data_IF_639998515300
#
_entry.id   IF_639998515300
#
_cell.length_a   1.000
_cell.length_b   1.000
_cell.length_c   1.000
_cell.angle_alpha   90.00
_cell.angle_beta   90.00
_cell.angle_gamma   90.00
#
_symmetry.space_group_name_H-M   'P 1'
#
loop_
_entity.id
_entity.type
_entity.pdbx_description
1 polymer ?
#
# COMPACT_ATOMS: atom_id res chain seq x y z
N UNK A 1 -4.96 15.03 2.75
CA UNK A 1 -3.42 15.60 2.80
C UNK A 1 -2.34 14.94 2.09
N UNK A 2 -1.89 15.58 0.80
CA UNK A 2 -0.74 14.51 0.05
C UNK A 2 0.20 15.23 -0.28
N UNK A 3 0.94 14.42 0.14
CA UNK A 3 2.29 15.03 -0.67
C UNK A 3 2.74 14.22 -1.78
N UNK A 4 3.25 15.44 -2.98
CA UNK A 4 3.19 15.42 -4.18
C UNK A 4 4.99 14.98 -4.79
N UNK A 5 5.11 14.01 -5.76
CA UNK A 5 6.58 14.02 -5.52
C UNK A 5 6.78 14.88 -6.40
N UNK A 6 8.01 15.38 -6.76
CA UNK A 6 8.85 16.15 -7.82
C UNK A 6 9.91 15.63 -8.28
N UNK A 7 9.97 15.83 -9.59
CA UNK A 7 11.30 15.39 -10.77
C UNK A 7 12.40 16.50 -10.12
N UNK A 8 13.13 16.41 -10.13
CA UNK A 8 14.92 16.57 -9.48
C UNK A 8 15.04 17.12 -10.44
N UNK A 9 15.33 18.68 -10.67
CA UNK A 9 15.75 20.17 -11.04
C UNK A 9 17.02 20.29 -10.70
N UNK A 10 18.05 21.08 -11.18
CA UNK A 10 19.32 21.37 -10.86
C UNK A 10 19.40 22.31 -10.00
N UNK A 11 18.04 23.50 -9.82
CA UNK A 11 17.73 24.08 -8.71
C UNK A 11 17.25 23.34 -7.14
N UNK A 12 16.39 22.92 -7.61
CA UNK A 12 16.42 21.58 -6.27
C UNK A 12 17.49 20.51 -5.71
N UNK A 13 18.07 20.25 -6.69
CA UNK A 13 19.80 19.93 -6.39
C UNK A 13 21.02 20.78 -5.44
N UNK A 14 20.77 21.87 -6.41
CA UNK A 14 21.43 22.64 -5.69
C UNK A 14 20.84 23.32 -3.89
N UNK A 15 19.82 23.45 -3.92
CA UNK A 15 19.04 23.31 -2.84
C UNK A 15 19.13 22.08 -1.85
N UNK A 16 19.64 20.82 -2.49
CA UNK A 16 19.92 20.02 -1.41
C UNK A 16 21.48 19.46 -1.27
N UNK A 17 22.17 20.18 -1.45
CA UNK A 17 23.16 19.91 -1.83
C UNK A 17 24.78 19.48 -0.48
N UNK A 18 24.47 20.44 0.27
CA UNK A 18 24.70 20.73 1.64
C UNK A 18 24.90 18.73 1.96
N UNK A 19 23.24 18.52 2.13
CA UNK A 19 23.04 17.25 2.83
C UNK A 19 23.06 16.10 2.13
N UNK A 20 23.22 16.25 0.66
CA UNK A 20 23.98 14.94 -0.16
C UNK A 20 24.74 14.89 0.22
N UNK A 21 25.75 15.90 0.56
CA UNK A 21 27.56 15.63 0.87
C UNK A 21 27.87 15.28 1.99
N UNK A 22 26.64 15.36 3.20
CA UNK A 22 26.59 15.05 4.25
C UNK A 22 26.30 13.46 4.16
N UNK A 23 25.12 13.32 3.14
CA UNK A 23 24.91 11.74 2.99
C UNK A 23 25.89 11.35 2.57
N UNK A 24 26.60 11.15 2.00
CA UNK A 24 27.87 10.84 0.66
C UNK A 24 28.89 10.60 1.99
N UNK A 25 29.33 11.47 2.99
CA UNK A 25 30.58 11.43 3.50
C UNK A 25 29.93 10.42 5.19
N UNK A 26 28.69 9.76 5.24
CA UNK A 26 28.18 9.31 6.16
C UNK A 26 28.55 7.93 5.50
N UNK A 27 27.86 8.04 4.39
CA UNK A 27 27.59 6.32 3.66
C UNK A 27 29.17 6.18 3.47
N UNK A 28 30.20 6.64 2.84
CA UNK A 28 31.76 6.03 2.76
C UNK A 28 32.50 5.91 3.80
N UNK A 29 31.40 6.40 4.95
CA UNK A 29 32.51 5.81 6.49
C UNK A 29 32.02 4.75 6.89
N UNK A 30 30.51 4.66 7.04
CA UNK A 30 29.90 3.19 7.23
C UNK A 30 29.92 2.21 6.35
N UNK A 31 30.08 2.41 5.11
CA UNK A 31 29.53 1.24 3.95
C UNK A 31 28.60 0.64 3.79
N UNK A 32 27.00 1.91 4.77
CA UNK A 32 25.83 1.87 4.52
C UNK A 32 25.00 2.88 3.66
N UNK A 33 23.79 2.46 3.44
CA UNK A 33 23.20 3.52 3.07
C UNK A 33 22.71 4.39 4.12
N UNK A 34 23.08 5.94 3.65
CA UNK A 34 22.98 7.43 4.55
C UNK A 34 21.78 8.03 4.29
N UNK A 35 20.95 9.01 4.87
CA UNK A 35 20.12 9.85 5.09
C UNK A 35 19.96 10.81 4.83
N UNK A 36 19.74 12.13 4.60
CA UNK A 36 19.54 13.36 5.60
C UNK A 36 18.28 13.56 4.86
N UNK A 37 17.80 15.05 5.54
CA UNK A 37 16.59 15.67 4.85
C UNK A 37 16.89 17.29 4.93
N UNK A 38 16.50 17.66 4.26
CA UNK A 38 16.23 19.35 3.99
C UNK A 38 14.86 19.68 3.84
N UNK A 39 14.29 21.04 4.92
CA UNK A 39 12.83 21.70 4.80
C UNK A 39 13.12 22.46 4.14
N UNK A 40 12.54 23.21 3.18
CA UNK A 40 12.84 24.29 2.39
C UNK A 40 11.17 24.43 1.59
N UNK A 41 11.45 26.43 1.46
CA UNK A 41 10.33 26.47 0.53
C UNK A 41 10.60 26.93 -0.92
N UNK A 42 9.76 26.72 -1.78
CA UNK A 42 9.82 27.03 -3.49
C UNK A 42 9.20 27.12 -4.15
N UNK A 43 9.56 27.99 -5.47
CA UNK A 43 8.39 28.31 -6.24
C UNK A 43 9.26 27.83 -7.64
N UNK A 44 8.18 27.28 -8.67
CA UNK A 44 8.38 27.30 -9.80
C UNK A 44 8.09 28.59 -10.65
N UNK A 45 8.76 29.08 -11.79
CA UNK A 45 8.62 30.47 -12.18
C UNK A 45 7.87 30.26 -13.19
N UNK A 46 6.90 29.38 -13.78
CA UNK A 46 5.74 29.41 -14.93
C UNK A 46 4.74 28.42 -13.94
N UNK A 47 4.65 27.58 -13.46
CA UNK A 47 3.75 26.51 -13.68
C UNK A 47 2.90 26.51 -11.75
N UNK A 48 3.52 27.17 -10.49
CA UNK A 48 2.89 27.89 -9.56
C UNK A 48 2.81 28.97 -9.22
N UNK A 49 1.70 29.04 -8.86
CA UNK A 49 1.16 30.11 -8.38
C UNK A 49 1.22 30.68 -7.36
N UNK A 50 1.91 30.01 -6.02
CA UNK A 50 2.16 30.34 -5.10
C UNK A 50 3.70 29.46 -5.03
N UNK A 51 4.35 30.07 -3.67
CA UNK A 51 5.39 29.06 -3.31
C UNK A 51 4.91 28.27 -2.26
N UNK A 52 5.31 26.87 -2.07
CA UNK A 52 5.28 25.50 -1.13
C UNK A 52 6.28 24.84 -0.27
N UNK A 53 6.07 24.12 0.72
CA UNK A 53 6.99 23.87 1.33
C UNK A 53 6.88 22.16 0.47
N UNK A 54 8.94 22.23 0.34
CA UNK A 54 9.33 21.11 -0.42
C UNK A 54 10.29 20.33 0.55
N UNK A 55 10.14 18.93 0.91
CA UNK A 55 10.54 18.20 1.52
C UNK A 55 11.80 17.59 0.95
N UNK A 56 13.32 17.81 0.64
CA UNK A 56 13.86 17.00 0.12
C UNK A 56 14.75 16.44 0.96
N UNK A 57 15.04 14.56 0.19
CA UNK A 57 15.43 13.58 1.07
C UNK A 57 16.93 13.44 0.36
N UNK A 58 17.58 13.60 0.85
CA UNK A 58 19.41 13.63 0.18
C UNK A 58 19.59 11.80 1.05
N UNK A 59 19.27 11.18 -0.37
CA UNK A 59 20.33 9.55 0.05
C UNK A 59 21.39 9.47 -0.79
N UNK A 60 22.09 8.66 0.13
CA UNK A 60 23.50 8.20 -0.93
C UNK A 60 23.49 6.61 -0.26
N UNK A 61 23.16 5.90 -1.79
CA UNK A 61 23.39 4.63 -1.82
C UNK A 61 24.85 4.04 -2.31
N UNK A 62 25.52 3.16 -1.64
CA UNK A 62 27.15 2.82 -1.94
C UNK A 62 27.10 3.10 -3.75
N UNK A 63 27.70 3.63 -4.10
CA UNK A 63 27.95 4.22 -5.22
C UNK A 63 27.11 5.06 -6.15
N UNK A 64 25.91 5.57 -5.24
CA UNK A 64 24.70 6.18 -6.06
C UNK A 64 24.12 7.07 -5.12
N UNK A 65 23.83 8.62 -5.60
CA UNK A 65 22.74 9.44 -5.22
C UNK A 65 22.03 9.41 -5.64
N UNK A 66 20.62 9.38 -4.55
CA UNK A 66 19.31 9.35 -4.63
C UNK A 66 18.39 10.17 -4.21
N UNK A 67 18.82 11.63 -4.59
CA UNK A 67 17.58 12.52 -4.36
C UNK A 67 16.56 12.45 -4.61
N UNK A 68 15.29 13.01 -3.63
CA UNK A 68 14.22 13.22 -4.03
C UNK A 68 12.99 14.16 -3.79
N UNK A 69 12.24 14.53 -3.52
CA UNK A 69 11.66 15.97 -3.27
C UNK A 69 9.73 15.63 -3.34
N UNK A 70 9.47 15.72 -2.11
CA UNK A 70 8.48 15.99 -1.69
C UNK A 70 7.74 16.78 -1.65
N UNK A 71 6.28 17.65 -2.26
CA UNK A 71 5.13 19.12 -1.93
C UNK A 71 4.76 18.68 -0.88
N UNK A 72 4.41 19.23 0.10
CA UNK A 72 3.37 19.22 1.26
C UNK A 72 2.78 20.72 1.21
N UNK A 73 1.60 20.28 1.81
CA UNK A 73 0.62 21.80 2.39
C UNK A 73 0.98 21.15 4.03
N UNK A 74 1.24 20.19 4.75
CA UNK A 74 1.53 20.31 6.13
C UNK A 74 2.31 21.30 6.54
N UNK A 75 2.34 21.89 7.53
CA UNK A 75 3.20 22.78 8.50
C UNK A 75 4.25 21.67 9.10
N UNK A 76 5.13 23.03 9.44
CA UNK A 76 6.48 22.15 9.95
C UNK A 76 5.77 21.38 11.61
N UNK A 77 4.72 22.27 12.48
CA UNK A 77 4.50 21.88 13.06
C UNK A 77 3.45 20.68 13.32
N UNK A 78 2.88 20.08 12.16
CA UNK A 78 2.20 18.90 11.93
C UNK A 78 2.47 17.76 11.89
N UNK A 79 4.02 17.93 10.86
CA UNK A 79 5.27 17.08 10.26
C UNK A 79 5.90 17.52 10.29
N UNK A 80 7.29 16.90 10.61
CA UNK A 80 8.95 17.61 10.66
C UNK A 80 9.28 16.42 9.15
N UNK A 81 10.19 17.22 8.71
CA UNK A 81 10.52 16.40 7.24
C UNK A 81 11.02 15.18 7.19
N UNK A 82 11.43 14.25 8.82
CA UNK A 82 11.87 12.93 8.40
C UNK A 82 10.38 12.19 8.58
N UNK A 83 9.50 12.70 9.76
CA UNK A 83 8.03 12.22 10.34
C UNK A 83 7.13 11.88 8.50
N UNK A 84 7.24 13.40 7.28
CA UNK A 84 6.35 13.82 6.36
C UNK A 84 7.19 12.82 5.51
N UNK A 85 8.50 12.43 5.24
CA UNK A 85 9.01 11.39 4.39
C UNK A 85 9.05 10.11 4.71
N UNK A 86 8.76 9.34 5.80
CA UNK A 86 9.29 8.00 6.60
C UNK A 86 7.85 7.57 6.79
N UNK A 87 6.51 8.41 7.26
CA UNK A 87 5.61 7.78 7.75
C UNK A 87 4.42 8.41 6.77
N UNK A 88 4.02 8.98 6.44
CA UNK A 88 3.11 10.31 5.60
C UNK A 88 3.18 9.79 4.18
N UNK A 89 4.45 10.18 3.50
CA UNK A 89 5.22 9.96 1.76
C UNK A 89 4.85 8.49 1.83
N UNK A 90 5.79 7.79 2.47
CA UNK A 90 5.82 6.30 2.62
C UNK A 90 4.74 5.41 2.44
N UNK A 91 4.13 5.49 3.52
CA UNK A 91 2.53 4.98 3.41
C UNK A 91 1.70 5.25 1.98
N UNK A 92 2.16 6.58 1.25
CA UNK A 92 1.18 6.57 -0.25
C UNK A 92 1.92 5.52 -1.08
N UNK A 93 3.14 4.67 -0.78
CA UNK A 93 3.97 4.24 -1.90
C UNK A 93 2.73 2.56 -1.31
N UNK A 94 2.48 2.56 -0.29
CA UNK A 94 1.64 1.35 0.24
C UNK A 94 0.55 1.38 -0.49
N UNK A 95 -0.35 2.61 -0.62
CA UNK A 95 -1.45 2.63 -1.75
C UNK A 95 -0.84 2.13 -3.11
N UNK A 96 -0.03 2.57 -3.85
CA UNK A 96 -0.17 2.30 -5.16
C UNK A 96 0.17 0.92 -5.17
N UNK A 97 1.16 0.35 -4.21
CA UNK A 97 1.48 -1.35 -4.09
C UNK A 97 -0.65 -1.88 -3.89
N UNK A 98 -1.16 -1.35 -2.98
CA UNK A 98 -2.27 -2.15 -2.92
C UNK A 98 -3.33 -1.66 -4.32
N UNK A 99 -3.09 -0.88 -4.81
CA UNK A 99 -4.05 -0.51 -6.25
C UNK A 99 -3.36 -1.67 -7.56
N UNK A 100 -1.70 -1.94 -7.28
CA UNK A 100 -1.02 -2.96 -8.12
C UNK A 100 -1.81 -4.52 -7.49
N UNK A 101 -1.98 -4.40 -6.45
CA UNK A 101 -2.47 -6.14 -5.69
C UNK A 101 -4.46 -5.75 -6.17
N UNK A 102 -4.84 -4.96 -6.34
CA UNK A 102 -6.08 -5.10 -6.97
C UNK A 102 -5.86 -5.78 -8.50
N UNK A 103 -4.89 -4.91 -9.95
CA UNK A 103 -5.45 -5.35 -10.76
C UNK A 103 -4.21 -6.85 -11.33
N UNK A 104 -3.19 -6.83 -10.37
CA UNK A 104 -2.37 -8.26 -10.83
C UNK A 104 -3.63 -9.19 -10.35
N UNK A 105 -3.99 -9.08 -8.79
CA UNK A 105 -4.72 -9.77 -7.69
C UNK A 105 -6.30 -10.18 -8.01
N UNK A 106 -6.44 -9.43 -8.71
CA UNK A 106 -8.18 -9.37 -8.97
C UNK A 106 -8.35 -9.23 -10.28
N UNK A 107 -8.02 -9.06 -11.53
CA UNK A 107 -8.00 -8.49 -12.95
C UNK A 107 -8.74 -7.24 -12.90
N UNK A 108 -8.62 -6.44 -12.13
CA UNK A 108 -9.44 -5.12 -12.42
C UNK A 108 -8.58 -4.09 -13.82
N UNK A 109 -7.53 -4.98 -14.36
CA UNK A 109 -6.44 -4.45 -15.26
C UNK A 109 -7.01 -5.09 -16.73
N UNK A 110 -8.33 -5.93 -16.28
CA UNK A 110 -9.17 -6.84 -17.87
C UNK A 110 -9.97 -6.20 -18.77
N UNK A 111 -9.86 -4.88 -19.05
CA UNK A 111 -11.07 -4.52 -20.11
C UNK A 111 -11.14 -4.80 -20.92
N UNK A 112 -11.40 -6.42 -21.27
CA UNK A 112 -11.88 -7.21 -22.70
C UNK A 112 -13.00 -7.30 -23.20
N UNK A 113 -14.16 -6.29 -22.73
CA UNK A 113 -15.40 -6.36 -22.91
C UNK A 113 -15.27 -5.41 -24.29
N UNK A 114 -16.56 -5.52 -25.54
CA UNK A 114 -16.79 -4.65 -26.22
C UNK A 114 -17.52 -3.14 -25.92
N UNK A 115 -17.65 -3.25 -24.67
CA UNK A 115 -18.45 -1.81 -24.39
C UNK A 115 -17.49 -1.15 -23.18
N UNK A 116 -17.51 0.10 -22.97
CA UNK A 116 -17.12 0.80 -21.47
C UNK A 116 -17.79 0.55 -20.36
N UNK A 117 -19.36 0.80 -20.53
CA UNK A 117 -20.25 0.04 -19.48
C UNK A 117 -19.53 -1.42 -18.97
N UNK A 118 -19.78 -2.22 -19.99
CA UNK A 118 -19.32 -3.75 -19.16
C UNK A 118 -18.20 -3.56 -18.79
N UNK A 119 -17.08 -3.12 -19.16
CA UNK A 119 -15.60 -2.74 -18.52
C UNK A 119 -15.80 -2.03 -17.29
N UNK A 120 -16.67 -0.76 -17.02
CA UNK A 120 -16.78 -0.47 -16.00
C UNK A 120 -17.47 -1.17 -14.74
N UNK A 121 -18.33 -1.63 -15.16
CA UNK A 121 -18.81 -3.16 -14.36
C UNK A 121 -17.79 -4.06 -13.66
N UNK A 122 -16.78 -4.84 -14.16
CA UNK A 122 -16.11 -5.59 -13.81
C UNK A 122 -14.98 -4.75 -13.26
N UNK A 123 -14.37 -3.41 -13.47
CA UNK A 123 -13.90 -2.73 -12.82
C UNK A 123 -14.45 -2.60 -10.98
N UNK A 124 -15.68 -2.44 -10.86
CA UNK A 124 -16.58 -2.20 -10.01
C UNK A 124 -16.44 -3.47 -9.18
N UNK A 125 -16.89 -4.71 -9.67
CA UNK A 125 -16.60 -6.13 -8.79
C UNK A 125 -15.44 -6.26 -8.65
N UNK A 126 -14.16 -5.98 -8.88
CA UNK A 126 -12.63 -6.25 -8.58
C UNK A 126 -12.93 -5.38 -7.19
N UNK A 127 -13.45 -4.27 -7.38
CA UNK A 127 -13.11 -3.15 -6.40
C UNK A 127 -13.93 -3.73 -5.34
N UNK A 128 -15.01 -4.28 -5.86
CA UNK A 128 -15.92 -4.44 -4.28
C UNK A 128 -15.19 -5.52 -3.77
N UNK A 129 -14.29 -7.14 -4.49
CA UNK A 129 -14.26 -8.17 -4.20
C UNK A 129 -12.35 -7.97 -3.56
N UNK A 130 -12.06 -6.71 -3.64
CA UNK A 130 -10.47 -5.88 -2.91
C UNK A 130 -11.20 -5.94 -1.24
N UNK A 131 -12.18 -4.84 -1.18
CA UNK A 131 -12.46 -4.18 -0.04
C UNK A 131 -13.07 -5.14 0.91
N UNK A 132 -13.61 -7.06 0.26
CA UNK A 132 -14.15 -7.80 0.72
C UNK A 132 -12.64 -8.72 1.43
N UNK A 133 -11.43 -8.80 0.61
CA UNK A 133 -10.60 -9.06 0.59
C UNK A 133 -9.94 -8.37 2.32
N UNK A 134 -9.37 -7.26 1.97
CA UNK A 134 -9.07 -6.46 2.82
C UNK A 134 -9.97 -6.76 4.31
N UNK A 135 -11.00 -6.63 4.34
CA UNK A 135 -12.22 -6.84 5.43
C UNK A 135 -11.59 -8.16 5.78
N UNK A 136 -11.16 -9.49 5.23
CA UNK A 136 -10.60 -11.07 5.82
C UNK A 136 -9.65 -10.61 6.07
N UNK A 137 -8.74 -10.12 5.49
CA UNK A 137 -7.11 -10.03 6.10
C UNK A 137 -6.83 -9.16 7.55
N UNK A 138 -8.43 -7.67 7.55
CA UNK A 138 -8.37 -7.04 8.83
C UNK A 138 -8.91 -8.16 9.78
N UNK A 139 -9.87 -8.63 9.76
CA UNK A 139 -10.73 -9.34 10.47
C UNK A 139 -10.75 -11.13 10.70
N UNK A 140 -10.32 -11.63 10.05
CA UNK A 140 -10.31 -13.22 9.91
C UNK A 140 -8.65 -13.65 9.99
N UNK A 141 -7.94 -12.98 8.53
CA UNK A 141 -6.18 -13.72 8.75
C UNK A 141 -5.59 -12.92 10.11
N UNK A 142 -6.22 -11.87 11.21
CA UNK A 142 -5.33 -11.53 12.36
C UNK A 142 -4.25 -12.89 13.12
N UNK A 143 -3.66 -13.00 12.90
CA UNK A 143 -2.41 -13.96 14.12
C UNK A 143 -2.68 -15.55 13.38
N UNK A 144 -3.06 -15.36 11.96
CA UNK A 144 -2.64 -16.21 10.90
C UNK A 144 -1.43 -16.07 10.16
N UNK A 145 -0.37 -17.52 9.67
CA UNK A 145 0.18 -17.05 8.88
C UNK A 145 -0.28 -15.77 7.11
N UNK A 146 -1.13 -15.49 7.25
CA UNK A 146 -2.05 -15.11 6.06
C UNK A 146 -1.88 -13.58 6.19
N UNK A 147 -1.40 -13.38 7.71
CA UNK A 147 -1.85 -11.68 7.90
C UNK A 147 -1.18 -10.82 7.51
N UNK A 148 -0.66 -11.26 6.51
CA UNK A 148 0.25 -10.11 5.53
C UNK A 148 0.49 -10.43 4.43
N UNK A 149 -0.63 -11.45 3.77
CA UNK A 149 -0.82 -12.62 2.03
C UNK A 149 -1.44 -11.33 1.53
N UNK A 150 -0.78 -11.34 0.07
CA UNK A 150 -1.13 -10.75 -1.10
C UNK A 150 -2.40 -11.35 -1.38
N UNK A 151 -3.34 -10.50 -1.95
CA UNK A 151 -4.84 -10.85 -2.62
C UNK A 151 -4.72 -12.00 -3.16
N UNK A 152 -3.59 -11.94 -4.49
CA UNK A 152 -3.14 -13.83 -5.05
C UNK A 152 -2.95 -14.69 -4.17
N UNK A 153 -2.21 -14.73 -3.26
CA UNK A 153 -2.04 -15.27 -2.01
C UNK A 153 -3.24 -16.20 -1.48
N UNK A 154 -4.33 -14.93 -1.11
CA UNK A 154 -5.39 -15.40 -0.26
C UNK A 154 -6.41 -15.91 -1.69
N UNK A 155 -6.55 -15.52 -2.30
CA UNK A 155 -7.16 -16.11 -3.61
C UNK A 155 -7.03 -17.73 -4.00
N UNK A 156 -6.23 -17.46 -3.81
CA UNK A 156 -5.18 -18.59 -4.72
C UNK A 156 -5.27 -20.02 -3.72
N UNK A 157 -4.62 -19.25 -1.97
CA UNK A 157 -4.91 -20.52 -0.92
C UNK A 157 -6.20 -20.87 -0.10
N UNK A 158 -7.04 -19.52 -0.34
CA UNK A 158 -8.42 -19.89 0.98
C UNK A 158 -9.37 -19.47 -0.05
N UNK A 159 -9.27 -19.30 -1.38
CA UNK A 159 -10.57 -19.57 -1.74
C UNK A 159 -11.27 -20.16 -3.20
N UNK A 160 -9.81 -20.42 -4.05
CA UNK A 160 -9.61 -21.15 -5.18
C UNK A 160 -8.84 -22.72 -4.60
N UNK A 161 -10.34 -23.05 -3.91
CA UNK A 161 -9.86 -24.74 -3.14
C UNK A 161 -11.04 -25.52 -3.36
N UNK A 162 -9.92 -26.73 -3.03
CA UNK A 162 -11.07 -27.87 -3.35
C UNK A 162 -11.49 -28.24 -2.51
N UNK A 163 -13.11 -28.25 -2.63
CA UNK A 163 -13.95 -28.89 -1.36
C UNK A 163 -15.28 -29.10 -1.56
N UNK A 164 -15.86 -30.18 -0.75
CA UNK A 164 -17.47 -30.26 -1.11
C UNK A 164 -18.23 -29.37 -0.01
N UNK A 165 -18.94 -28.84 -0.96
CA UNK A 165 -19.54 -27.89 -0.52
C UNK A 165 -21.23 -28.68 -0.21
N UNK A 166 -21.96 -28.31 0.97
CA UNK A 166 -23.10 -28.56 1.21
C UNK A 166 -24.06 -27.23 1.88
N UNK A 167 -25.11 -27.09 1.08
CA UNK A 167 -25.76 -25.66 1.56
C UNK A 167 -26.65 -25.77 1.88
N UNK A 168 -27.54 -25.45 3.02
CA UNK A 168 -28.97 -25.50 3.62
C UNK A 168 -29.16 -24.27 4.33
N UNK A 169 -31.05 -24.12 4.26
CA UNK A 169 -31.42 -22.94 4.72
C UNK A 169 -30.55 -21.59 5.44
N UNK A 170 -30.12 -22.31 6.56
CA UNK A 170 -29.39 -21.78 7.49
C UNK A 170 -27.92 -21.90 7.83
N UNK A 171 -26.99 -22.82 7.24
CA UNK A 171 -25.87 -23.09 7.24
C UNK A 171 -25.29 -23.70 5.51
N UNK A 172 -24.10 -23.16 5.59
CA UNK A 172 -22.92 -23.38 4.63
C UNK A 172 -21.51 -24.12 5.22
N UNK A 173 -21.74 -25.91 5.29
CA UNK A 173 -20.65 -27.09 5.31
C UNK A 173 -20.04 -26.80 3.83
N UNK A 174 -18.52 -26.69 4.54
CA UNK A 174 -17.34 -26.85 3.64
C UNK A 174 -16.60 -27.90 4.58
N UNK A 175 -16.13 -29.08 3.68
CA UNK A 175 -15.52 -30.53 3.68
C UNK A 175 -14.57 -30.86 2.56
N UNK A 176 -13.30 -30.83 3.65
CA UNK A 176 -11.70 -30.93 2.98
C UNK A 176 -11.52 -32.19 2.77
N UNK A 177 -10.58 -32.42 2.02
CA UNK A 177 -9.95 -33.57 1.92
C UNK A 177 -9.00 -33.52 4.01
N UNK A 178 -8.71 -35.31 4.33
CA UNK A 178 -8.63 -34.73 5.20
C UNK A 178 -6.82 -34.27 5.23
N UNK A 179 -6.29 -34.77 3.93
CA UNK A 179 -4.41 -34.30 3.94
C UNK A 179 -4.86 -32.75 3.40
N UNK A 180 -6.06 -31.59 3.86
CA UNK A 180 -5.85 -30.83 3.46
C UNK A 180 -4.70 -29.65 4.54
N UNK A 181 -3.53 -28.68 3.82
CA UNK A 181 -2.90 -28.65 4.59
C UNK A 181 -2.87 -27.06 5.54
N UNK A 182 -4.18 -26.10 4.74
CA UNK A 182 -4.44 -24.70 4.97
C UNK A 182 -5.76 -25.21 6.31
N UNK A 183 -6.10 -26.60 6.36
CA UNK A 183 -7.58 -26.72 7.82
C UNK A 183 -7.49 -26.16 8.84
N UNK A 184 -6.22 -25.73 9.36
CA UNK A 184 -6.29 -25.54 10.92
C UNK A 184 -6.36 -24.00 10.75
N UNK A 185 -5.53 -23.33 9.58
CA UNK A 185 -5.43 -21.71 9.32
C UNK A 185 -7.10 -21.87 8.81
N UNK A 186 -7.82 -22.15 7.94
CA UNK A 186 -8.94 -22.19 7.64
C UNK A 186 -10.30 -21.93 9.10
N UNK A 187 -10.04 -22.77 9.71
CA UNK A 187 -10.73 -23.24 11.14
C UNK A 187 -10.49 -21.71 12.27
N UNK A 188 -8.80 -21.49 11.72
CA UNK A 188 -8.74 -20.23 12.76
C UNK A 188 -9.57 -18.48 12.55
N UNK A 189 -8.89 -18.64 11.20
CA UNK A 189 -10.03 -17.58 9.85
C UNK A 189 -11.39 -17.05 10.27
N UNK A 190 -12.28 -18.54 10.89
CA UNK A 190 -13.75 -18.70 10.82
C UNK A 190 -13.69 -18.19 12.13
N UNK A 191 -12.91 -19.00 13.21
CA UNK A 191 -12.90 -18.65 14.74
C UNK A 191 -13.17 -16.98 14.73
N UNK A 192 -12.18 -16.57 14.15
CA UNK A 192 -11.77 -14.67 13.87
C UNK A 192 -12.63 -14.37 13.92
N UNK A 193 -13.69 -14.15 12.19
CA UNK A 193 -14.80 -13.97 11.60
C UNK A 193 -15.71 -13.72 12.59
N UNK A 194 -16.33 -15.00 13.08
CA UNK A 194 -17.24 -15.45 14.32
C UNK A 194 -17.37 -14.04 15.39
N UNK A 195 -16.23 -13.61 16.41
CA UNK A 195 -16.00 -12.61 16.91
C UNK A 195 -16.63 -11.03 16.27
N UNK A 196 -16.84 -11.14 15.09
CA UNK A 196 -17.12 -10.19 14.60
C UNK A 196 -18.21 -10.22 14.35
N UNK A 197 -19.78 -10.10 14.22
CA UNK A 197 -21.20 -10.49 14.43
C UNK A 197 -21.46 -9.59 12.98
N UNK A 198 -21.87 -10.39 11.73
CA UNK A 198 -22.41 -9.66 10.86
C UNK A 198 -23.84 -9.24 11.32
N UNK A 199 -23.66 -8.07 11.41
CA UNK A 199 -25.54 -7.40 11.87
C UNK A 199 -26.33 -8.29 12.68
N UNK A 200 -26.33 -7.18 13.61
CA UNK A 200 -27.39 -7.91 15.08
C UNK A 200 -28.99 -7.32 14.52
N UNK A 201 -29.47 -8.28 13.88
CA UNK A 201 -31.20 -7.49 13.30
C UNK A 201 -31.22 -6.47 14.39
N UNK A 202 -32.50 -5.48 14.16
CA UNK A 202 -33.09 -4.63 15.02
C UNK A 202 -34.13 -5.63 15.97
N UNK A 203 -33.76 -5.51 17.00
CA UNK A 203 -35.01 -6.18 18.18
C UNK A 203 -36.69 -5.56 17.82
#
# INVERSE_FOLDING_TARGET
MGGCLLFPNKRLQRALGQEMEAARLACERTGEAARCFRDFRYRTRKSWSCERRVIGKAEYLPGKANPRFVVTSLSPGEADAKRLYEELYCARGEMENRIKEQQLGLFADRTSSATLRANQLRLYFSSFAYVLLQGLRRLGLAGTAFAKAQSTTIRLKLLKIGARLRLTARKVWLSFSEAYPYASDIAQILANLKQHPAWSPPG
#
